data_IF_344052376649
#
_entry.id   IF_344052376649
#
_cell.length_a   1.000
_cell.length_b   1.000
_cell.length_c   1.000
_cell.angle_alpha   90.00
_cell.angle_beta   90.00
_cell.angle_gamma   90.00
#
_symmetry.space_group_name_H-M   'P 1'
#
loop_
_entity.id
_entity.type
_entity.pdbx_description
1 polymer ?
#
# COMPACT_ATOMS: atom_id res chain seq x y z
N UNK A 1 28.53 30.59 -69.50
CA UNK A 1 27.31 31.22 -69.13
C UNK A 1 26.62 30.26 -68.52
N UNK A 2 26.95 30.89 -66.80
CA UNK A 2 25.83 29.45 -66.02
C UNK A 2 24.81 30.71 -65.54
N UNK A 3 23.79 29.69 -64.88
CA UNK A 3 22.30 30.20 -64.61
C UNK A 3 22.73 29.31 -63.30
N UNK A 4 22.94 30.07 -62.16
CA UNK A 4 22.17 29.64 -60.57
C UNK A 4 20.65 29.05 -60.98
N UNK A 5 20.30 28.16 -59.95
CA UNK A 5 18.83 27.56 -59.38
C UNK A 5 18.94 27.79 -57.68
N UNK A 6 18.76 28.48 -56.98
CA UNK A 6 18.22 28.75 -55.54
C UNK A 6 17.32 27.21 -54.89
N UNK A 7 17.59 26.36 -54.71
CA UNK A 7 16.50 25.68 -53.84
C UNK A 7 16.13 26.19 -53.03
N UNK A 8 14.22 25.57 -53.12
CA UNK A 8 13.30 25.94 -51.72
C UNK A 8 13.09 25.84 -50.91
N UNK A 9 12.53 26.33 -49.93
CA UNK A 9 12.69 25.77 -48.65
C UNK A 9 11.84 24.96 -48.18
N UNK A 10 11.20 23.98 -48.14
CA UNK A 10 10.10 23.15 -47.65
C UNK A 10 10.07 23.17 -45.91
N UNK A 11 9.29 23.76 -45.74
CA UNK A 11 8.63 24.27 -44.20
C UNK A 11 8.16 22.96 -43.74
N UNK A 12 8.77 22.15 -42.81
CA UNK A 12 8.58 20.47 -41.95
C UNK A 12 7.92 21.05 -40.97
N UNK A 13 6.41 20.97 -41.39
CA UNK A 13 5.01 20.79 -40.24
C UNK A 13 5.25 19.75 -39.53
N UNK A 14 5.83 19.97 -37.84
CA UNK A 14 5.65 19.29 -37.29
C UNK A 14 4.43 18.46 -36.41
N UNK A 15 3.68 17.35 -37.02
CA UNK A 15 2.19 17.07 -36.49
C UNK A 15 2.78 16.93 -35.19
N UNK A 16 2.11 17.33 -34.12
CA UNK A 16 1.50 16.95 -32.75
C UNK A 16 1.36 15.96 -32.65
N UNK A 17 1.83 14.47 -32.23
CA UNK A 17 0.98 13.41 -31.65
C UNK A 17 -0.19 13.84 -30.63
N UNK A 18 -1.37 13.86 -31.04
CA UNK A 18 -2.65 14.03 -29.84
C UNK A 18 -2.31 12.88 -28.77
N UNK A 19 -2.23 12.64 -27.91
CA UNK A 19 -2.49 12.00 -26.97
C UNK A 19 -3.35 11.14 -26.99
N UNK A 20 -3.91 9.76 -26.98
CA UNK A 20 -5.26 9.27 -27.06
C UNK A 20 -5.61 9.08 -25.34
N UNK A 21 -6.59 9.71 -24.86
CA UNK A 21 -7.19 9.85 -23.46
C UNK A 21 -7.69 8.82 -23.84
N UNK A 22 -7.90 7.53 -23.47
CA UNK A 22 -9.36 6.62 -22.82
C UNK A 22 -9.76 5.97 -23.59
N UNK A 23 -8.96 4.69 -24.07
CA UNK A 23 -9.49 3.63 -24.24
C UNK A 23 -9.91 2.55 -23.15
N UNK A 24 -10.29 2.88 -22.27
CA UNK A 24 -10.18 1.39 -21.12
C UNK A 24 -12.07 2.03 -20.77
N UNK A 25 -12.55 2.72 -20.93
CA UNK A 25 -14.33 2.75 -20.21
C UNK A 25 -14.98 2.00 -21.42
N UNK A 26 -14.83 2.22 -22.86
CA UNK A 26 -15.57 1.53 -23.67
C UNK A 26 -15.96 -0.13 -23.76
N UNK A 27 -15.12 -0.88 -23.38
CA UNK A 27 -15.20 -2.44 -22.86
C UNK A 27 -15.77 -3.13 -22.00
N UNK A 28 -16.32 -1.87 -21.25
CA UNK A 28 -17.62 -2.73 -20.14
C UNK A 28 -18.68 -2.11 -19.67
N UNK A 29 -19.04 -1.30 -21.44
CA UNK A 29 -20.31 -1.39 -21.54
C UNK A 29 -20.87 -1.82 -22.96
N UNK A 30 -21.16 -3.55 -22.96
CA UNK A 30 -22.05 -3.46 -24.20
C UNK A 30 -23.18 -2.53 -25.06
N UNK A 31 -22.30 -2.27 -25.88
CA UNK A 31 -23.41 -1.24 -26.39
C UNK A 31 -22.70 0.02 -26.70
N UNK A 32 -22.03 0.55 -27.28
CA UNK A 32 -21.46 1.74 -27.83
C UNK A 32 -22.22 3.14 -27.62
N UNK A 33 -21.58 4.45 -26.65
CA UNK A 33 -22.20 5.18 -26.45
C UNK A 33 -21.87 6.14 -28.11
N UNK A 34 -22.68 6.02 -28.74
CA UNK A 34 -23.10 7.00 -29.59
C UNK A 34 -23.64 8.06 -28.86
N UNK A 35 -23.45 9.34 -29.30
CA UNK A 35 -24.18 10.90 -29.44
C UNK A 35 -24.98 10.15 -29.09
N UNK A 36 -25.95 11.44 -28.41
CA UNK A 36 -27.09 11.45 -27.60
C UNK A 36 -27.62 11.81 -29.05
N UNK A 37 -28.54 10.41 -29.81
CA UNK A 37 -30.18 10.61 -30.26
C UNK A 37 -30.71 11.23 -29.38
N UNK A 38 -31.74 12.00 -29.58
CA UNK A 38 -32.76 12.26 -29.09
C UNK A 38 -33.92 11.32 -28.50
N UNK A 39 -33.22 9.90 -28.72
CA UNK A 39 -34.35 8.60 -28.31
C UNK A 39 -34.42 7.71 -27.22
N UNK A 40 -35.22 8.04 -26.44
CA UNK A 40 -35.75 7.56 -25.31
C UNK A 40 -35.26 7.20 -24.01
N UNK A 41 -35.07 8.14 -23.45
CA UNK A 41 -34.13 8.56 -22.13
C UNK A 41 -35.00 7.38 -21.48
N UNK A 42 -34.21 6.07 -20.95
CA UNK A 42 -35.12 4.49 -20.35
C UNK A 42 -34.89 5.10 -18.87
N UNK A 43 -35.33 6.06 -18.19
CA UNK A 43 -35.15 6.34 -17.46
C UNK A 43 -36.55 6.75 -16.38
N UNK A 44 -36.97 6.21 -15.08
CA UNK A 44 -38.25 6.16 -14.37
C UNK A 44 -37.94 7.55 -13.83
N UNK A 45 -39.16 8.27 -13.25
CA UNK A 45 -39.10 9.48 -12.33
C UNK A 45 -39.67 8.29 -10.95
N UNK A 46 -38.40 8.85 -9.95
CA UNK A 46 -39.08 8.08 -8.73
C UNK A 46 -39.32 8.84 -7.73
N UNK A 47 -40.18 9.02 -6.75
CA UNK A 47 -39.99 9.47 -5.48
C UNK A 47 -38.66 9.21 -4.38
N UNK A 48 -38.22 10.24 -4.26
CA UNK A 48 -37.01 10.03 -3.65
C UNK A 48 -37.47 9.70 -1.81
N UNK A 49 -38.42 9.98 -1.43
CA UNK A 49 -38.82 8.82 -0.02
C UNK A 49 -38.88 7.24 -0.04
N UNK A 50 -39.07 6.91 -1.03
CA UNK A 50 -39.19 5.58 -1.25
C UNK A 50 -37.70 4.94 -1.67
N UNK A 51 -36.47 5.64 -2.03
CA UNK A 51 -35.29 5.40 -2.24
C UNK A 51 -34.69 4.98 -0.62
N UNK A 52 -34.12 3.81 -0.93
CA UNK A 52 -33.89 3.32 0.65
C UNK A 52 -32.42 3.87 0.43
N UNK A 53 -31.23 4.21 1.10
CA UNK A 53 -29.50 4.61 0.96
C UNK A 53 -29.43 2.85 1.06
N UNK A 54 -28.14 2.55 -0.03
CA UNK A 54 -27.32 1.64 -0.25
C UNK A 54 -26.36 1.08 1.14
N UNK A 55 -27.10 -0.20 1.78
CA UNK A 55 -26.69 -0.86 3.11
C UNK A 55 -25.07 -0.87 3.03
N UNK A 56 -24.38 -1.01 1.96
CA UNK A 56 -22.80 -1.72 1.86
C UNK A 56 -21.85 0.13 1.58
N UNK A 57 -23.00 0.86 1.46
CA UNK A 57 -21.94 2.33 1.17
C UNK A 57 -20.94 2.52 2.13
N UNK A 58 -19.47 2.23 1.81
CA UNK A 58 -18.46 2.89 2.81
C UNK A 58 -18.81 4.35 3.38
N UNK A 59 -18.88 5.18 2.48
CA UNK A 59 -18.63 6.52 2.73
C UNK A 59 -19.78 7.31 3.52
N UNK A 60 -19.30 7.34 4.67
CA UNK A 60 -20.29 7.90 5.76
C UNK A 60 -20.41 9.74 5.64
N UNK A 61 -19.21 10.28 5.72
CA UNK A 61 -18.65 11.56 5.94
C UNK A 61 -18.70 12.39 4.49
N UNK A 62 -19.59 13.12 4.37
CA UNK A 62 -18.77 14.21 2.80
C UNK A 62 -18.67 15.83 3.52
N UNK A 63 -17.95 16.21 3.17
CA UNK A 63 -17.65 17.85 3.26
C UNK A 63 -19.10 18.34 2.84
N UNK A 64 -19.52 19.27 3.94
CA UNK A 64 -20.72 19.70 3.94
C UNK A 64 -20.51 20.98 2.97
N UNK A 65 -19.48 21.13 2.77
CA UNK A 65 -19.37 22.55 1.24
C UNK A 65 -19.49 21.78 0.56
N UNK A 66 -18.85 21.04 -0.16
CA UNK A 66 -18.99 20.11 -1.67
C UNK A 66 -20.80 19.82 -1.51
N UNK A 67 -21.43 19.25 -0.80
CA UNK A 67 -22.54 18.58 -0.47
C UNK A 67 -23.86 20.10 -0.76
N UNK A 68 -23.32 21.30 -0.22
CA UNK A 68 -24.11 22.42 -0.64
C UNK A 68 -24.17 23.46 -2.00
N UNK A 69 -22.78 23.17 -2.26
CA UNK A 69 -22.82 23.55 -4.00
C UNK A 69 -23.31 22.01 -4.56
N UNK A 70 -23.08 21.17 -4.90
CA UNK A 70 -23.94 19.90 -5.16
C UNK A 70 -25.84 20.00 -5.69
N UNK A 71 -26.07 20.51 -4.06
CA UNK A 71 -27.67 20.72 -3.64
C UNK A 71 -27.94 22.43 -4.66
N UNK A 72 -27.29 23.11 -4.68
CA UNK A 72 -27.66 24.14 -5.45
C UNK A 72 -27.60 24.15 -6.46
N UNK A 73 -27.03 23.38 -7.28
CA UNK A 73 -26.54 23.20 -8.90
C UNK A 73 -28.08 21.84 -8.97
N UNK A 74 -28.31 21.21 -8.31
CA UNK A 74 -29.22 19.91 -8.66
C UNK A 74 -30.72 21.10 -8.06
N UNK A 75 -30.84 22.36 -7.41
CA UNK A 75 -32.01 22.84 -7.59
C UNK A 75 -32.36 24.01 -8.15
N UNK A 76 -31.15 24.05 -9.25
CA UNK A 76 -31.12 24.94 -10.81
C UNK A 76 -31.70 23.90 -11.81
N UNK A 77 -31.00 23.24 -11.98
CA UNK A 77 -31.10 22.01 -13.23
C UNK A 77 -31.62 20.80 -12.94
N UNK A 78 -32.03 20.70 -11.89
CA UNK A 78 -32.59 19.24 -11.35
C UNK A 78 -30.92 17.65 -11.49
N UNK A 79 -31.29 16.87 -11.92
CA UNK A 79 -30.20 15.51 -11.09
C UNK A 79 -30.32 15.14 -12.81
N UNK A 80 -28.99 15.68 -13.76
CA UNK A 80 -28.91 15.57 -14.87
C UNK A 80 -28.74 14.05 -15.30
N UNK A 81 -27.79 13.32 -14.15
CA UNK A 81 -27.41 12.09 -14.24
C UNK A 81 -28.42 10.78 -13.34
N UNK A 82 -29.13 10.17 -14.06
CA UNK A 82 -29.78 8.94 -13.05
C UNK A 82 -29.43 8.55 -12.33
N UNK A 83 -29.88 8.38 -11.04
CA UNK A 83 -29.36 7.74 -9.98
C UNK A 83 -29.63 5.73 -10.71
N UNK A 84 -29.16 4.71 -10.10
CA UNK A 84 -28.86 3.28 -10.47
C UNK A 84 -29.68 2.92 -9.26
N UNK A 85 -30.55 2.43 -9.32
CA UNK A 85 -31.28 2.04 -8.25
C UNK A 85 -31.75 0.27 -8.82
N UNK A 86 -32.28 -0.45 -7.79
CA UNK A 86 -32.71 -1.59 -7.92
C UNK A 86 -34.14 -1.90 -7.03
N UNK A 87 -35.15 -3.13 -7.05
CA UNK A 87 -36.12 -3.86 -6.31
C UNK A 87 -35.97 -3.86 -5.11
N UNK A 88 -36.37 -3.25 -4.18
CA UNK A 88 -36.97 -3.91 -2.39
C UNK A 88 -37.92 -3.98 -2.23
N UNK A 89 -38.74 -4.89 -2.42
CA UNK A 89 -39.96 -4.75 -1.84
C UNK A 89 -40.70 -3.84 -2.86
N UNK A 90 -41.42 -3.27 -1.53
CA UNK A 90 -42.40 -2.08 -2.58
C UNK A 90 -42.15 -0.79 -3.05
N UNK A 91 -40.10 -0.53 -2.98
CA UNK A 91 -39.15 0.29 -3.07
C UNK A 91 -38.44 0.39 -3.71
N UNK A 92 -37.65 0.78 -3.41
CA UNK A 92 -36.06 0.89 -4.36
C UNK A 92 -35.03 1.14 -3.73
N UNK A 93 -33.99 0.34 -3.48
CA UNK A 93 -32.56 0.28 -2.91
C UNK A 93 -31.67 1.33 -3.85
N UNK A 94 -30.82 1.73 -3.65
CA UNK A 94 -29.63 3.21 -4.07
C UNK A 94 -28.65 1.97 -4.22
N UNK A 95 -28.24 1.80 -5.80
CA UNK A 95 -26.89 0.87 -6.11
C UNK A 95 -25.51 2.33 -6.62
N UNK A 96 -26.02 3.14 -7.53
CA UNK A 96 -25.11 4.05 -7.38
C UNK A 96 -25.68 5.48 -7.51
N UNK A 97 -25.25 6.22 -6.91
CA UNK A 97 -25.66 7.56 -6.73
C UNK A 97 -26.13 8.57 -5.51
N UNK A 98 -25.27 7.88 -4.57
CA UNK A 98 -25.44 8.65 -2.68
C UNK A 98 -25.31 10.04 -2.88
N UNK A 99 -24.29 10.83 -3.28
CA UNK A 99 -24.20 11.98 -3.18
C UNK A 99 -25.37 13.02 -3.88
N UNK A 100 -25.82 12.26 -5.16
CA UNK A 100 -26.86 12.92 -6.00
C UNK A 100 -27.79 12.62 -5.17
N UNK A 101 -28.75 11.46 -4.56
CA UNK A 101 -29.81 11.23 -3.82
C UNK A 101 -29.75 12.11 -2.65
N UNK A 102 -28.66 12.46 -1.59
CA UNK A 102 -28.81 13.36 -0.58
C UNK A 102 -28.95 14.85 -0.68
N UNK A 103 -28.29 15.11 -2.20
CA UNK A 103 -28.20 16.41 -2.74
C UNK A 103 -29.29 16.91 -2.99
N UNK A 104 -30.34 15.94 -3.76
CA UNK A 104 -31.72 16.03 -4.27
C UNK A 104 -32.57 16.36 -2.79
N UNK A 105 -32.61 15.29 -1.70
CA UNK A 105 -33.38 15.58 -0.58
C UNK A 105 -32.90 16.71 -0.04
N UNK A 106 -31.59 17.31 0.25
CA UNK A 106 -31.49 18.56 0.70
C UNK A 106 -32.15 20.13 -0.40
N UNK A 107 -31.88 20.16 -1.42
CA UNK A 107 -32.56 20.58 -2.56
C UNK A 107 -33.95 20.48 -2.30
N UNK A 108 -34.62 19.68 -2.05
CA UNK A 108 -36.52 19.57 -1.44
C UNK A 108 -36.76 19.03 -2.79
N UNK A 109 -36.38 18.56 -3.56
CA UNK A 109 -36.61 17.26 -5.01
C UNK A 109 -37.86 16.52 -4.22
N UNK A 110 -39.20 16.22 -4.81
CA UNK A 110 -39.72 15.43 -4.49
C UNK A 110 -39.89 14.03 -5.40
N UNK A 111 -38.76 14.25 -6.70
CA UNK A 111 -38.64 12.57 -7.63
C UNK A 111 -37.30 13.40 -8.27
N UNK A 112 -36.58 12.07 -8.20
CA UNK A 112 -35.28 12.21 -9.35
C UNK A 112 -35.82 11.25 -10.41
N UNK A 113 -35.06 11.57 -11.32
CA UNK A 113 -34.33 10.40 -12.62
C UNK A 113 -33.66 9.05 -12.10
N UNK A 114 -34.54 7.79 -11.99
CA UNK A 114 -34.02 6.84 -12.06
C UNK A 114 -33.68 5.24 -13.06
N UNK A 115 -32.61 5.02 -13.02
CA UNK A 115 -32.67 3.74 -13.89
C UNK A 115 -32.79 2.50 -13.11
N UNK A 116 -33.61 1.59 -13.51
CA UNK A 116 -33.47 0.33 -12.58
C UNK A 116 -32.85 -0.84 -12.93
N UNK A 117 -32.31 -1.53 -12.60
CA UNK A 117 -31.51 -2.33 -12.87
C UNK A 117 -31.93 -3.72 -11.62
N UNK A 118 -31.97 -5.25 -12.05
CA UNK A 118 -31.87 -6.14 -11.67
C UNK A 118 -30.40 -6.30 -10.96
N UNK A 119 -29.93 -6.29 -9.77
CA UNK A 119 -29.02 -6.96 -9.49
C UNK A 119 -29.05 -7.46 -8.20
N UNK A 120 -28.34 -8.13 -7.74
CA UNK A 120 -28.41 -9.41 -6.94
C UNK A 120 -27.57 -8.46 -5.80
N UNK A 121 -27.65 -9.41 -4.22
CA UNK A 121 -27.02 -8.45 -3.02
C UNK A 121 -25.27 -8.70 -3.17
N UNK A 122 -24.78 -9.50 -4.03
CA UNK A 122 -23.82 -10.01 -4.35
C UNK A 122 -23.33 -9.11 -5.75
N UNK A 123 -23.81 -9.04 -6.46
CA UNK A 123 -23.20 -8.03 -7.40
C UNK A 123 -23.48 -6.67 -7.04
N UNK A 124 -24.59 -5.80 -5.94
CA UNK A 124 -24.02 -4.33 -5.26
C UNK A 124 -23.52 -4.29 -4.53
N UNK A 125 -22.67 -5.68 -3.68
CA UNK A 125 -21.55 -5.32 -2.61
C UNK A 125 -20.27 -5.61 -3.74
N UNK A 126 -20.34 -6.20 -5.01
CA UNK A 126 -19.18 -6.08 -5.89
C UNK A 126 -18.48 -4.56 -6.22
N UNK A 127 -20.16 -4.08 -7.02
CA UNK A 127 -19.76 -3.14 -7.58
C UNK A 127 -19.63 -1.54 -6.45
N UNK A 128 -20.06 -1.94 -5.28
CA UNK A 128 -19.91 -0.87 -4.26
C UNK A 128 -18.27 -0.92 -3.58
N UNK A 129 -17.46 -2.36 -3.85
CA UNK A 129 -15.91 -2.84 -3.52
C UNK A 129 -14.93 -1.64 -4.66
N UNK A 130 -15.60 -2.14 -6.10
CA UNK A 130 -14.86 -1.92 -7.40
C UNK A 130 -14.93 -0.45 -7.07
N UNK A 131 -16.14 0.18 -7.06
CA UNK A 131 -16.42 1.67 -7.14
C UNK A 131 -15.59 2.27 -5.79
N UNK A 132 -15.24 1.75 -4.52
CA UNK A 132 -14.01 2.50 -3.58
C UNK A 132 -13.27 2.09 -4.02
N UNK A 133 -12.60 1.12 -4.60
CA UNK A 133 -11.09 1.01 -5.19
C UNK A 133 -10.70 2.41 -6.02
N UNK A 134 -11.47 2.80 -6.54
CA UNK A 134 -11.10 3.53 -8.00
C UNK A 134 -10.81 5.03 -7.35
N UNK A 135 -11.65 4.89 -6.51
CA UNK A 135 -11.57 6.26 -5.50
C UNK A 135 -9.68 7.20 -5.88
N UNK A 136 -9.59 8.20 -5.77
CA UNK A 136 -8.42 9.19 -5.83
C UNK A 136 -7.84 8.66 -4.12
N UNK A 137 -8.44 9.00 -3.33
CA UNK A 137 -8.48 9.18 -1.66
C UNK A 137 -7.91 8.04 -0.97
N UNK A 138 -8.23 6.80 -1.79
CA UNK A 138 -7.88 5.56 -1.33
C UNK A 138 -6.41 5.33 -0.80
N UNK A 139 -6.23 4.51 0.76
CA UNK A 139 -4.69 4.68 0.87
C UNK A 139 -4.44 3.24 0.71
N UNK A 140 -3.49 3.00 -0.04
CA UNK A 140 -2.61 1.83 -0.20
C UNK A 140 -3.25 0.80 0.90
N UNK A 141 -3.41 0.40 1.84
CA UNK A 141 -4.01 -0.54 3.15
C UNK A 141 -5.07 -0.55 2.93
N UNK A 142 -6.01 0.34 2.33
CA UNK A 142 -7.47 0.01 2.37
C UNK A 142 -7.61 -0.57 1.04
N UNK A 143 -6.93 -0.18 0.23
CA UNK A 143 -6.74 -0.65 -1.31
C UNK A 143 -6.96 -2.32 -1.38
N UNK A 144 -5.56 -2.75 -0.24
CA UNK A 144 -5.09 -4.20 -0.18
C UNK A 144 -6.31 -4.74 0.47
N UNK A 145 -6.94 -4.42 1.42
CA UNK A 145 -7.99 -4.61 2.24
C UNK A 145 -9.11 -4.98 1.37
N UNK A 146 -9.33 -3.97 0.41
CA UNK A 146 -10.39 -4.17 -0.68
C UNK A 146 -10.14 -5.35 -1.43
N UNK A 147 -9.53 -5.08 -2.38
CA UNK A 147 -8.92 -6.27 -2.76
C UNK A 147 -8.72 -7.61 -2.28
N UNK A 148 -8.65 -7.97 -1.10
CA UNK A 148 -8.80 -9.08 -0.06
C UNK A 148 -10.26 -9.88 -0.51
N UNK A 149 -10.80 -8.61 0.40
CA UNK A 149 -12.53 -8.75 0.48
C UNK A 149 -12.88 -8.98 -0.84
N UNK A 150 -12.91 -8.88 -1.72
CA UNK A 150 -13.87 -8.50 -3.28
C UNK A 150 -13.17 -10.19 -3.88
N UNK A 151 -11.38 -10.97 -3.10
CA UNK A 151 -11.08 -12.03 -3.51
C UNK A 151 -12.13 -12.90 -2.75
N UNK A 152 -12.38 -12.74 -1.26
CA UNK A 152 -12.49 -13.97 -0.04
C UNK A 152 -14.18 -13.67 -0.71
N UNK A 153 -14.78 -12.40 -0.50
CA UNK A 153 -16.32 -12.85 -1.14
C UNK A 153 -17.11 -13.53 -1.77
N UNK A 154 -16.29 -12.98 -3.10
CA UNK A 154 -16.41 -13.71 -4.38
C UNK A 154 -15.98 -15.01 -4.99
N UNK A 155 -15.04 -15.44 -4.47
CA UNK A 155 -14.29 -16.68 -4.66
C UNK A 155 -13.58 -16.50 -5.99
N UNK A 156 -12.64 -15.01 -5.88
CA UNK A 156 -12.45 -14.47 -7.06
C UNK A 156 -10.84 -14.76 -7.55
N UNK A 157 -9.65 -15.18 -8.32
CA UNK A 157 -8.74 -15.70 -8.43
C UNK A 157 -8.19 -13.92 -8.64
N UNK A 158 -6.67 -13.57 -8.35
CA UNK A 158 -5.93 -12.23 -8.74
C UNK A 158 -6.29 -11.93 -10.06
N UNK A 159 -5.92 -12.93 -10.90
CA UNK A 159 -6.61 -12.33 -12.31
C UNK A 159 -7.75 -12.06 -12.72
N UNK A 160 -8.80 -12.75 -12.22
CA UNK A 160 -10.22 -11.80 -12.14
C UNK A 160 -10.36 -10.66 -11.38
N UNK A 161 -9.58 -10.47 -10.37
CA UNK A 161 -9.94 -9.40 -9.61
C UNK A 161 -9.49 -8.11 -9.95
N UNK A 162 -8.03 -8.32 -10.98
CA UNK A 162 -6.99 -7.58 -11.41
C UNK A 162 -8.33 -7.15 -12.54
N UNK A 163 -8.87 -8.25 -13.30
CA UNK A 163 -9.48 -7.59 -14.80
C UNK A 163 -10.88 -6.39 -14.00
N UNK A 164 -11.62 -7.33 -13.27
CA UNK A 164 -12.56 -6.80 -12.28
C UNK A 164 -12.45 -5.00 -12.15
N UNK A 165 -11.30 -4.65 -11.71
CA UNK A 165 -10.98 -3.17 -11.25
C UNK A 165 -10.24 -2.71 -12.29
N UNK A 166 -10.15 -3.35 -13.53
CA UNK A 166 -8.80 -2.51 -14.47
C UNK A 166 -7.77 -2.38 -14.20
N UNK A 167 -6.71 -3.45 -13.26
CA UNK A 167 -5.35 -3.19 -12.55
C UNK A 167 -4.94 -4.25 -13.01
N UNK A 168 -3.34 -4.31 -13.76
CA UNK A 168 -2.66 -5.36 -13.88
C UNK A 168 -2.65 -6.63 -12.64
N UNK A 169 -2.73 -7.98 -12.88
CA UNK A 169 -2.38 -8.99 -11.55
C UNK A 169 -0.97 -8.67 -10.88
N UNK A 170 -0.16 -8.03 -10.86
CA UNK A 170 1.25 -8.35 -10.44
C UNK A 170 0.73 -6.68 -9.60
N UNK A 171 0.03 -5.31 -9.63
CA UNK A 171 -0.58 -4.31 -9.13
C UNK A 171 -0.94 -5.06 -7.72
N UNK A 172 -2.20 -5.77 -8.38
CA UNK A 172 -3.55 -6.33 -7.10
C UNK A 172 -2.29 -7.53 -6.22
N UNK A 173 -1.64 -8.23 -6.44
CA UNK A 173 -0.71 -8.92 -6.03
C UNK A 173 0.33 -7.91 -5.19
N UNK A 174 0.76 -6.97 -5.83
CA UNK A 174 1.28 -5.64 -4.74
C UNK A 174 1.15 -5.00 -3.87
N UNK A 175 -0.85 -4.87 -3.93
CA UNK A 175 -1.25 -4.37 -2.45
C UNK A 175 -1.74 -5.77 -1.69
N UNK A 176 -2.00 -6.85 -1.87
CA UNK A 176 -2.52 -7.99 -1.30
C UNK A 176 -0.95 -8.60 -0.21
N UNK A 177 -0.10 -8.03 -0.72
CA UNK A 177 1.63 -8.31 -0.10
C UNK A 177 1.43 -7.33 1.43
N UNK A 178 1.15 -6.04 0.84
CA UNK A 178 0.92 -5.28 1.75
C UNK A 178 0.52 -5.50 3.38
N UNK A 179 -0.66 -6.34 3.18
CA UNK A 179 -1.41 -7.13 3.81
C UNK A 179 -0.47 -8.02 5.07
N UNK A 180 0.73 -8.80 4.61
CA UNK A 180 1.81 -9.47 5.43
C UNK A 180 2.83 -9.00 6.29
N UNK A 181 2.79 -7.14 5.95
CA UNK A 181 3.24 -6.45 7.33
C UNK A 181 3.03 -6.51 8.43
N UNK A 182 3.63 -5.61 9.61
CA UNK A 182 3.28 -5.47 10.66
C UNK A 182 2.24 -4.42 10.70
N UNK A 183 1.61 -4.45 11.64
CA UNK A 183 0.74 -2.61 11.89
C UNK A 183 0.92 -1.52 11.76
N UNK A 184 2.37 -1.65 12.65
CA UNK A 184 2.91 -0.16 12.90
C UNK A 184 4.03 0.06 11.36
N UNK A 185 4.26 -0.87 10.40
CA UNK A 185 4.42 -0.72 9.23
C UNK A 185 3.49 -0.62 8.35
N UNK A 186 2.28 -0.61 8.49
CA UNK A 186 1.51 -0.87 7.54
C UNK A 186 0.48 1.13 8.13
N UNK A 187 0.87 1.31 9.47
CA UNK A 187 0.22 2.84 9.80
C UNK A 187 1.32 3.67 9.17
N UNK A 188 2.87 3.34 9.64
CA UNK A 188 3.47 4.61 8.27
C UNK A 188 3.61 4.03 6.81
N UNK A 189 2.62 3.68 6.20
CA UNK A 189 2.23 3.58 4.57
C UNK A 189 1.14 4.71 4.66
N UNK A 190 0.50 4.63 5.36
CA UNK A 190 -0.60 5.46 5.27
C UNK A 190 -0.45 7.24 5.78
N UNK A 191 0.18 7.13 6.67
CA UNK A 191 0.25 8.25 7.34
C UNK A 191 1.82 8.87 6.02
N UNK A 192 2.53 8.30 5.21
CA UNK A 192 3.35 8.60 4.03
C UNK A 192 4.92 8.52 4.65
N UNK A 193 4.80 8.41 5.70
CA UNK A 193 6.57 8.20 6.13
C UNK A 193 7.19 7.19 5.96
N UNK A 194 6.67 5.88 5.17
CA UNK A 194 7.27 5.37 3.46
C UNK A 194 6.35 4.83 2.88
N UNK A 195 7.04 4.62 1.78
CA UNK A 195 6.00 4.90 0.44
C UNK A 195 5.81 3.19 -0.23
N UNK A 196 4.92 2.58 -1.35
CA UNK A 196 4.82 1.42 -1.47
C UNK A 196 6.04 0.88 -2.15
N UNK A 197 7.35 1.81 -2.54
CA UNK A 197 8.05 0.62 -2.63
C UNK A 197 9.19 -0.19 -1.35
N UNK A 198 9.33 1.34 -0.28
CA UNK A 198 9.74 0.60 1.01
C UNK A 198 9.24 -0.19 1.48
N UNK A 199 7.91 0.10 1.35
CA UNK A 199 7.19 -1.29 1.74
C UNK A 199 7.27 -3.28 1.17
N UNK A 200 7.21 -2.68 -0.23
CA UNK A 200 7.83 -3.46 -1.00
C UNK A 200 9.18 -4.37 -0.99
N UNK A 201 9.95 -3.37 -0.57
CA UNK A 201 11.50 -3.78 -0.09
C UNK A 201 11.75 -4.64 0.78
N UNK A 202 10.63 -3.86 1.84
CA UNK A 202 10.92 -4.38 3.19
C UNK A 202 10.30 -6.40 3.58
N UNK A 203 9.12 -6.58 2.39
CA UNK A 203 8.25 -7.59 2.23
C UNK A 203 9.60 -8.71 1.37
N UNK A 204 10.74 -8.35 0.84
CA UNK A 204 11.63 -9.27 0.89
C UNK A 204 12.65 -9.85 2.03
N UNK A 205 11.89 -9.64 3.17
CA UNK A 205 12.69 -10.17 4.12
C UNK A 205 12.07 -11.09 5.16
N UNK A 206 12.40 -12.40 5.20
CA UNK A 206 11.17 -13.05 5.68
C UNK A 206 11.22 -12.58 6.87
N UNK A 207 11.94 -12.49 8.29
CA UNK A 207 11.87 -12.40 9.13
C UNK A 207 11.03 -11.34 9.80
N UNK A 208 10.10 -11.24 10.54
CA UNK A 208 9.28 -9.85 11.56
C UNK A 208 10.19 -9.37 12.11
N UNK A 209 11.27 -9.60 12.87
CA UNK A 209 12.33 -9.07 13.35
C UNK A 209 13.12 -8.07 12.06
N UNK A 210 13.39 -8.88 11.56
CA UNK A 210 14.47 -8.31 10.23
C UNK A 210 13.70 -6.85 9.57
N UNK A 211 12.18 -6.99 9.37
CA UNK A 211 11.63 -6.60 8.41
C UNK A 211 11.38 -5.00 9.42
N UNK A 212 11.40 -4.89 10.55
CA UNK A 212 11.02 -4.18 11.64
C UNK A 212 12.84 -3.30 12.24
N UNK A 213 13.31 -3.90 12.34
CA UNK A 213 15.05 -3.74 12.68
C UNK A 213 14.98 -2.51 11.27
N UNK A 214 15.08 -3.13 9.71
CA UNK A 214 15.13 -2.22 8.54
C UNK A 214 13.94 -1.05 8.27
N UNK A 215 12.71 -1.01 8.77
CA UNK A 215 11.89 -0.31 8.87
C UNK A 215 12.03 0.84 9.38
N UNK A 216 12.97 0.82 11.01
CA UNK A 216 13.59 1.68 11.72
C UNK A 216 14.92 2.60 11.27
N UNK A 217 15.37 1.99 10.10
CA UNK A 217 16.60 2.21 9.42
C UNK A 217 16.24 3.38 8.30
N UNK A 218 14.71 2.86 7.50
CA UNK A 218 14.43 3.54 6.61
C UNK A 218 13.60 4.66 6.90
N UNK A 219 13.39 4.92 8.11
CA UNK A 219 12.44 6.31 8.90
C UNK A 219 13.84 7.03 9.59
N UNK A 220 14.88 6.71 10.56
CA UNK A 220 15.65 7.32 11.17
C UNK A 220 17.19 8.10 10.23
N UNK A 221 17.32 7.39 8.74
CA UNK A 221 17.95 7.52 7.65
C UNK A 221 17.47 8.63 6.25
N UNK A 222 15.86 8.32 6.74
CA UNK A 222 15.01 8.89 5.57
C UNK A 222 15.90 8.15 3.95
N UNK A 223 16.25 7.25 4.18
CA UNK A 223 16.54 6.45 3.08
C UNK A 223 15.33 6.41 1.86
N UNK A 224 15.78 6.99 0.85
CA UNK A 224 15.33 6.42 -0.65
C UNK A 224 14.68 4.98 -1.34
N UNK A 225 14.30 4.44 -1.92
CA UNK A 225 13.51 3.45 -2.22
C UNK A 225 14.43 2.31 -2.82
N UNK A 226 15.67 2.85 -3.84
CA UNK A 226 17.18 2.48 -4.28
C UNK A 226 17.88 1.57 -3.06
N UNK A 227 17.92 2.91 -2.04
CA UNK A 227 18.67 2.74 -1.07
C UNK A 227 18.16 1.39 0.07
N UNK A 228 16.83 1.29 0.12
CA UNK A 228 16.22 0.36 1.22
C UNK A 228 16.64 -0.75 0.50
N UNK A 229 16.47 -0.93 -0.97
CA UNK A 229 16.38 -2.04 -1.76
C UNK A 229 17.59 -2.47 -1.53
N UNK A 230 19.01 -2.32 -1.57
CA UNK A 230 20.58 -2.31 -1.51
C UNK A 230 20.80 -2.17 -0.35
N UNK A 231 20.34 -1.91 0.48
CA UNK A 231 20.61 -2.43 2.16
C UNK A 231 19.80 -3.79 2.38
N UNK A 232 18.57 -4.12 2.41
CA UNK A 232 17.81 -5.24 2.03
C UNK A 232 18.18 -6.39 1.27
N UNK A 233 18.93 -6.15 0.28
CA UNK A 233 20.03 -7.21 -0.53
C UNK A 233 21.14 -7.70 -0.01
N UNK A 234 21.71 -6.45 1.03
CA UNK A 234 23.00 -6.80 1.57
C UNK A 234 22.76 -7.51 2.82
N UNK A 235 21.31 -7.10 3.49
CA UNK A 235 20.98 -8.29 4.60
C UNK A 235 20.51 -9.37 4.16
N UNK A 236 20.01 -9.91 3.06
CA UNK A 236 19.78 -11.06 2.73
C UNK A 236 21.32 -12.13 1.85
N UNK A 237 22.23 -11.06 1.42
CA UNK A 237 23.16 -11.71 1.17
C UNK A 237 24.46 -12.09 2.30
N UNK A 238 23.95 -11.56 3.37
CA UNK A 238 25.00 -11.41 4.65
C UNK A 238 24.89 -12.89 5.17
N UNK A 239 25.68 -13.56 5.06
CA UNK A 239 25.27 -14.83 5.91
C UNK A 239 25.12 -14.61 6.90
N UNK A 240 23.98 -16.24 7.47
CA UNK A 240 23.00 -15.88 8.61
C UNK A 240 24.34 -15.82 9.93
N UNK A 241 24.39 -14.63 10.74
CA UNK A 241 25.17 -14.57 12.30
C UNK A 241 25.10 -15.69 12.74
N UNK A 242 25.77 -16.86 13.16
CA UNK A 242 25.56 -18.08 13.77
C UNK A 242 24.95 -17.52 15.15
N UNK A 243 23.97 -18.62 15.04
CA UNK A 243 23.17 -18.26 16.07
C UNK A 243 23.98 -18.87 17.41
N UNK A 244 24.05 -18.22 18.36
CA UNK A 244 24.72 -17.99 19.32
C UNK A 244 24.29 -19.27 20.33
N UNK A 245 24.80 -20.22 19.80
CA UNK A 245 25.29 -21.94 20.21
C UNK A 245 24.78 -21.75 21.75
N UNK A 246 23.71 -22.54 22.51
CA UNK A 246 23.66 -22.49 24.05
C UNK A 246 24.88 -22.80 24.57
N UNK A 247 25.53 -21.81 25.13
CA UNK A 247 26.67 -22.37 25.79
C UNK A 247 26.78 -23.95 26.57
N UNK A 248 27.38 -24.59 25.43
CA UNK A 248 27.84 -25.86 25.98
C UNK A 248 28.55 -25.60 27.36
N UNK A 249 28.21 -26.63 28.26
CA UNK A 249 29.16 -27.02 29.71
C UNK A 249 30.66 -26.32 29.61
N UNK A 250 31.12 -27.09 28.42
CA UNK A 250 32.22 -26.13 28.59
C UNK A 250 32.62 -25.22 28.40
N UNK A 251 31.76 -24.08 27.55
CA UNK A 251 31.78 -22.96 27.66
C UNK A 251 31.45 -22.03 28.86
N UNK A 252 30.15 -22.37 29.46
CA UNK A 252 30.08 -21.95 31.11
C UNK A 252 31.39 -21.97 31.50
N UNK A 253 32.11 -23.48 31.95
CA UNK A 253 33.35 -23.40 32.57
C UNK A 253 34.41 -22.52 32.37
N UNK A 254 34.39 -22.39 31.11
CA UNK A 254 35.81 -21.14 30.48
C UNK A 254 35.18 -19.58 30.89
N UNK A 255 34.01 -19.52 30.60
CA UNK A 255 33.67 -18.08 31.56
C UNK A 255 33.43 -18.05 32.89
N UNK A 256 33.18 -19.10 33.70
CA UNK A 256 33.39 -19.08 34.74
C UNK A 256 35.06 -18.74 35.38
N UNK A 257 35.91 -19.10 34.85
CA UNK A 257 37.14 -19.15 34.81
C UNK A 257 37.51 -18.12 34.21
N UNK A 258 36.73 -17.16 33.29
CA UNK A 258 37.14 -16.08 32.94
C UNK A 258 36.77 -15.04 34.13
N UNK A 259 35.82 -15.21 34.40
CA UNK A 259 35.21 -13.96 35.98
C UNK A 259 36.45 -14.58 36.88
N UNK A 260 36.79 -15.55 37.85
CA UNK A 260 37.63 -15.77 38.36
C UNK A 260 38.86 -15.16 37.85
N UNK A 261 39.23 -15.15 36.93
CA UNK A 261 40.57 -14.64 36.79
C UNK A 261 40.14 -12.82 36.83
N UNK A 262 39.39 -12.20 36.22
CA UNK A 262 39.17 -11.13 35.85
C UNK A 262 38.91 -10.31 37.55
N UNK A 263 38.44 -11.17 38.42
CA UNK A 263 38.56 -10.65 39.90
C UNK A 263 39.68 -10.60 40.37
N UNK A 264 40.74 -11.71 39.96
CA UNK A 264 42.38 -11.42 40.56
C UNK A 264 42.97 -10.61 39.97
N UNK A 265 42.76 -10.74 38.70
CA UNK A 265 43.95 -9.44 37.83
C UNK A 265 43.21 -8.05 38.13
N UNK A 266 41.97 -7.81 38.11
CA UNK A 266 41.13 -6.85 38.69
C UNK A 266 40.69 -5.65 37.33
N UNK A 267 40.93 -6.85 36.19
CA UNK A 267 40.14 -6.19 35.05
C UNK A 267 40.10 -7.24 33.80
N UNK A 268 39.39 -6.93 32.96
CA UNK A 268 38.33 -8.11 32.34
C UNK A 268 39.58 -9.08 31.46
N UNK A 269 39.25 -10.22 31.82
CA UNK A 269 39.99 -11.36 31.34
C UNK A 269 39.17 -12.17 30.13
N UNK A 270 39.28 -12.50 28.98
CA UNK A 270 38.90 -13.10 27.97
C UNK A 270 39.82 -14.56 27.75
N UNK A 271 38.84 -15.59 27.55
CA UNK A 271 39.08 -16.96 26.79
C UNK A 271 38.74 -17.37 25.83
N UNK A 272 39.15 -17.39 25.19
CA UNK A 272 39.03 -17.62 23.40
C UNK A 272 39.49 -19.38 23.41
N UNK A 273 38.58 -20.38 23.34
CA UNK A 273 39.22 -21.53 22.57
C UNK A 273 38.84 -21.70 21.24
N UNK A 274 40.00 -22.78 20.51
CA UNK A 274 39.79 -23.27 19.33
C UNK A 274 40.22 -24.67 19.57
N UNK A 275 39.88 -25.57 18.57
CA UNK A 275 39.87 -26.73 18.86
C UNK A 275 41.16 -27.63 19.16
N UNK A 276 42.69 -27.26 19.47
CA UNK A 276 43.54 -27.17 19.58
C UNK A 276 44.68 -26.80 20.27
N UNK A 277 43.92 -25.67 20.37
CA UNK A 277 44.80 -24.28 21.21
C UNK A 277 43.81 -23.45 21.72
N UNK A 278 44.00 -22.18 22.53
CA UNK A 278 43.66 -21.31 23.38
C UNK A 278 44.44 -19.79 23.58
N UNK A 279 43.50 -19.03 23.71
CA UNK A 279 43.84 -17.50 23.99
C UNK A 279 43.39 -17.24 25.37
N UNK A 280 44.14 -16.42 26.09
CA UNK A 280 43.75 -15.97 27.31
C UNK A 280 44.57 -14.21 27.01
N UNK A 281 42.95 -13.43 27.07
CA UNK A 281 43.48 -11.94 26.86
C UNK A 281 43.13 -11.04 28.28
N UNK A 282 43.95 -10.70 28.14
CA UNK A 282 44.27 -9.31 29.61
C UNK A 282 44.02 -8.61 29.26
N UNK A 283 42.75 -7.28 29.34
CA UNK A 283 42.68 -5.95 29.34
C UNK A 283 43.57 -5.21 30.23
N UNK A 284 44.13 -4.10 29.60
CA UNK A 284 44.73 -3.11 30.16
C UNK A 284 44.57 -1.91 30.10
N UNK A 285 44.09 -0.93 30.78
CA UNK A 285 44.26 0.74 30.68
C UNK A 285 45.13 1.57 30.46
N UNK A 286 46.21 1.38 30.98
CA UNK A 286 47.45 2.33 30.88
C UNK A 286 48.72 1.51 31.46
N UNK A 287 49.90 2.10 30.84
CA UNK A 287 50.90 1.77 31.54
C UNK A 287 51.37 1.32 32.54
N UNK A 288 50.83 1.78 34.38
CA UNK A 288 50.57 1.27 34.97
C UNK A 288 50.15 0.18 35.60
N UNK A 289 48.44 0.18 34.76
CA UNK A 289 47.82 -0.90 34.94
C UNK A 289 48.60 -2.27 34.50
N UNK A 290 49.52 -2.36 33.15
CA UNK A 290 50.31 -3.12 32.77
C UNK A 290 51.26 -3.54 33.46
N UNK A 291 52.26 -2.57 34.13
CA UNK A 291 53.25 -3.13 35.20
C UNK A 291 52.57 -3.51 36.05
N UNK A 292 51.86 -3.58 37.08
CA UNK A 292 51.12 -4.08 38.11
C UNK A 292 50.35 -5.52 37.33
N UNK A 293 50.10 -5.70 36.20
CA UNK A 293 49.69 -7.45 35.43
C UNK A 293 50.74 -8.03 35.64
N UNK A 294 52.12 -7.32 34.84
CA UNK A 294 53.20 -8.06 34.80
C UNK A 294 53.50 -8.63 36.40
N UNK A 295 53.83 -7.90 37.01
CA UNK A 295 54.28 -8.39 38.43
C UNK A 295 53.32 -9.79 39.06
N UNK A 296 51.92 -9.32 39.03
CA UNK A 296 51.09 -10.21 39.59
C UNK A 296 51.26 -11.57 38.11
N UNK A 297 51.76 -11.91 36.86
CA UNK A 297 51.55 -12.81 36.36
C UNK A 297 53.16 -13.24 36.58
N UNK A 298 54.41 -12.21 37.17
CA UNK A 298 55.84 -13.29 37.36
C UNK A 298 55.55 -13.15 38.88
N UNK A 299 54.69 -13.24 39.47
CA UNK A 299 54.91 -13.65 40.89
C UNK A 299 53.97 -14.13 41.33
N UNK A 300 53.94 -15.10 40.43
CA UNK A 300 52.76 -16.60 40.47
C UNK A 300 53.67 -17.64 40.70
N UNK A 301 54.85 -18.08 41.64
CA UNK A 301 55.40 -19.47 41.59
C UNK A 301 55.08 -19.27 43.75
#
# INVERSE_FOLDING_TARGET
>A
MTRKSTPTNEKNSRKRKKMALGKGLEALIPGGLSAPSDDARDYLLCDVAIIKPNRYQPRRHFADEDMADLAASIRAQGVIQPLLVRKDGTGYELVAGERRLRAAKMAGLSQVPVVIKDITNGEMLEMSIVENIQRADFNPIEEANAYHRLMTEFGLTQDQAAERVGKSRSAVANFLRLRQLDDAIQTSIVEGAISMGHARALLGLESIPGRRSAWRTIIAKKLSVRETEQMIRKLKSAPPKPAKRPPNEVDRHFSMLAEDLSRYYGTKVTIQRQKKSGTVAIEFYNDDDLDRLLRLLKNSE
#
